data_IF_367983318523
#
_entry.id   IF_367983318523
#
_cell.length_a   1.000
_cell.length_b   1.000
_cell.length_c   1.000
_cell.angle_alpha   90.00
_cell.angle_beta   90.00
_cell.angle_gamma   90.00
#
_symmetry.space_group_name_H-M   'P 1'
#
loop_
_entity.id
_entity.type
_entity.pdbx_description
1 polymer ?
#
# COMPACT_ATOMS: atom_id res chain seq x y z
N UNK A 1 -6.97 -18.68 3.46
CA UNK A 1 -8.01 -19.12 2.53
C UNK A 1 -6.62 -18.95 1.76
N UNK A 2 -6.79 -19.57 0.43
CA UNK A 2 -6.14 -19.87 -0.38
C UNK A 2 -6.53 -19.70 -1.91
N UNK A 3 -6.60 -18.44 -2.85
CA UNK A 3 -7.26 -17.83 -3.56
C UNK A 3 -6.41 -17.94 -5.32
N UNK A 4 -6.62 -18.77 -6.24
CA UNK A 4 -5.88 -19.20 -7.04
C UNK A 4 -6.96 -18.20 -8.05
N UNK A 5 -6.32 -17.03 -8.73
CA UNK A 5 -7.31 -16.17 -10.00
C UNK A 5 -6.54 -16.91 -10.96
N UNK A 6 -7.49 -17.51 -12.16
CA UNK A 6 -7.67 -18.15 -13.64
C UNK A 6 -7.87 -17.01 -14.18
N UNK A 7 -7.85 -15.73 -14.02
CA UNK A 7 -7.61 -14.73 -14.90
C UNK A 7 -7.20 -13.09 -14.01
N UNK A 8 -6.68 -12.06 -14.55
CA UNK A 8 -6.26 -11.20 -13.91
C UNK A 8 -7.54 -10.63 -12.99
N UNK A 9 -7.19 -10.11 -11.53
CA UNK A 9 -7.81 -9.42 -11.04
C UNK A 9 -8.57 -7.90 -11.05
N UNK A 10 -9.37 -7.42 -11.88
CA UNK A 10 -9.29 -5.74 -11.98
C UNK A 10 -10.16 -5.49 -10.23
N UNK A 11 -9.73 -4.50 -9.61
CA UNK A 11 -9.98 -3.69 -8.61
C UNK A 11 -10.78 -2.91 -8.70
N UNK A 12 -11.84 -2.17 -8.84
CA UNK A 12 -12.56 -0.86 -8.73
C UNK A 12 -12.44 0.13 -8.08
N UNK A 13 -12.12 1.43 -7.93
CA UNK A 13 -12.39 2.62 -7.56
C UNK A 13 -13.09 2.60 -6.25
N UNK A 14 -12.47 2.97 -5.28
CA UNK A 14 -12.82 3.04 -3.96
C UNK A 14 -13.40 1.40 -3.19
N UNK A 15 -12.48 0.72 -3.42
CA UNK A 15 -12.77 -0.79 -3.01
C UNK A 15 -12.14 -1.02 -2.17
N UNK A 16 -12.18 -1.61 -1.15
CA UNK A 16 -11.04 -2.19 0.13
C UNK A 16 -10.76 -3.51 -0.09
N UNK A 17 -9.39 -4.41 0.19
CA UNK A 17 -9.58 -5.81 0.35
C UNK A 17 -9.03 -5.51 1.66
N UNK A 18 -9.54 -6.11 2.60
CA UNK A 18 -9.34 -6.12 3.97
C UNK A 18 -9.15 -7.50 4.14
N UNK A 19 -7.86 -7.93 4.56
CA UNK A 19 -7.45 -9.37 4.99
C UNK A 19 -6.96 -9.73 6.58
N UNK A 20 -7.65 -8.40 7.19
CA UNK A 20 -6.95 -8.34 8.56
C UNK A 20 -7.65 -9.49 9.59
N UNK A 21 -6.63 -10.05 10.53
CA UNK A 21 -7.41 -11.37 10.96
C UNK A 21 -7.57 -12.85 10.58
N UNK A 22 -7.17 -12.74 9.15
CA UNK A 22 -7.40 -13.94 8.19
C UNK A 22 -5.68 -14.35 7.48
N UNK A 23 -5.72 -14.98 7.47
CA UNK A 23 -4.49 -15.97 6.47
C UNK A 23 -4.79 -15.65 5.30
N UNK A 24 -4.47 -15.14 4.15
CA UNK A 24 -4.82 -14.99 2.82
C UNK A 24 -3.55 -14.96 2.10
N UNK A 25 -3.78 -16.41 1.16
CA UNK A 25 -2.85 -16.32 0.00
C UNK A 25 -3.70 -16.02 -1.25
N UNK A 26 -3.26 -15.18 -1.51
CA UNK A 26 -3.74 -14.79 -3.40
C UNK A 26 -2.36 -15.56 -4.62
N UNK A 27 -2.76 -15.92 -5.57
CA UNK A 27 -2.02 -16.69 -5.87
C UNK A 27 -2.31 -16.40 -7.46
N UNK A 28 -1.89 -16.47 -8.44
CA UNK A 28 -2.36 -16.23 -10.29
C UNK A 28 -1.90 -14.92 -10.89
N UNK A 29 -1.64 -13.95 -9.74
CA UNK A 29 -1.22 -12.40 -10.44
C UNK A 29 0.78 -12.67 -10.43
N UNK A 30 1.16 -12.78 -11.53
CA UNK A 30 2.58 -12.64 -11.73
C UNK A 30 3.32 -11.37 -11.07
N UNK A 31 4.41 -11.39 -10.97
CA UNK A 31 5.09 -10.01 -10.95
C UNK A 31 5.26 -8.90 -11.15
N UNK A 32 5.02 -8.87 -12.33
CA UNK A 32 4.65 -7.80 -13.76
C UNK A 32 3.25 -7.44 -13.78
N UNK A 33 2.07 -8.38 -12.84
CA UNK A 33 1.17 -7.37 -12.81
C UNK A 33 0.59 -6.89 -11.70
N UNK A 34 1.88 -6.61 -10.32
CA UNK A 34 1.79 -6.00 -9.30
C UNK A 34 2.49 -4.85 -9.59
N UNK A 35 2.15 -3.84 -9.66
CA UNK A 35 2.61 -2.05 -10.02
C UNK A 35 3.31 -1.54 -8.06
N UNK A 36 3.80 -2.26 -7.38
CA UNK A 36 4.68 -1.72 -5.93
C UNK A 36 5.42 -0.55 -6.33
N UNK A 37 4.61 0.68 -5.52
CA UNK A 37 5.45 2.39 -5.52
C UNK A 37 6.18 2.15 -4.09
N UNK A 38 7.66 2.93 -3.98
CA UNK A 38 7.81 3.75 -2.83
C UNK A 38 8.18 4.76 -3.05
N UNK A 39 8.25 5.76 -2.73
CA UNK A 39 8.37 7.42 -2.80
C UNK A 39 8.50 8.11 -1.30
N UNK A 40 9.12 8.69 -0.94
CA UNK A 40 9.39 9.52 -0.14
C UNK A 40 9.85 8.74 1.20
N UNK A 41 9.90 7.35 1.50
CA UNK A 41 9.27 6.60 2.15
C UNK A 41 10.96 6.22 3.17
N UNK A 42 11.33 6.60 4.52
CA UNK A 42 12.00 5.98 5.55
C UNK A 42 12.12 4.60 5.78
N UNK A 43 13.30 4.11 5.59
CA UNK A 43 13.56 2.48 5.54
C UNK A 43 14.68 2.78 6.70
N UNK A 44 14.08 2.25 7.48
CA UNK A 44 15.00 1.71 8.97
C UNK A 44 14.86 0.46 9.09
N UNK A 45 16.32 -0.01 9.65
CA UNK A 45 17.12 -1.00 10.09
C UNK A 45 17.04 -2.35 9.14
N UNK A 46 17.40 -1.62 7.77
CA UNK A 46 17.96 -2.60 6.92
C UNK A 46 16.59 -2.92 6.17
N UNK A 47 15.31 -2.47 5.97
CA UNK A 47 14.29 -2.07 5.13
C UNK A 47 14.26 -1.75 3.78
N UNK A 48 13.66 -2.11 3.01
CA UNK A 48 14.13 -1.77 1.50
C UNK A 48 12.68 -2.34 0.23
N UNK A 49 12.35 -1.43 -0.37
CA UNK A 49 11.41 -2.01 -1.25
C UNK A 49 11.52 -1.51 -2.84
N UNK A 50 11.14 -2.01 -3.71
CA UNK A 50 10.79 -1.54 -5.22
C UNK A 50 9.52 -0.78 -5.92
N UNK A 51 9.72 0.30 -6.71
CA UNK A 51 8.36 1.12 -6.93
C UNK A 51 7.54 1.07 -7.97
N UNK A 52 6.44 2.10 -8.42
CA UNK A 52 5.25 2.22 -9.28
C UNK A 52 4.62 3.08 -9.03
N UNK A 53 4.38 4.29 -9.90
CA UNK A 53 3.40 5.39 -9.49
C UNK A 53 2.24 5.57 -9.57
N UNK A 54 1.05 5.84 -8.06
CA UNK A 54 -0.16 6.18 -8.08
C UNK A 54 -0.76 6.71 -9.24
N UNK A 55 -1.96 6.46 -9.53
CA UNK A 55 -2.67 7.23 -10.31
C UNK A 55 -4.32 8.01 -9.62
N UNK A 56 -3.57 9.02 -9.23
CA UNK A 56 -5.01 10.11 -8.25
C UNK A 56 -5.06 11.16 -9.39
N UNK A 57 -6.69 11.54 -8.92
CA UNK A 57 -6.38 12.70 -9.83
C UNK A 57 -6.40 13.90 -8.71
N UNK A 58 -6.49 14.92 -9.84
CA UNK A 58 -6.27 16.87 -9.07
C UNK A 58 -6.83 16.91 -8.00
N UNK A 59 -8.31 16.40 -7.97
CA UNK A 59 -9.36 16.50 -6.68
C UNK A 59 -9.09 15.65 -5.62
N UNK A 60 -8.05 14.04 -5.89
CA UNK A 60 -7.86 13.34 -4.40
C UNK A 60 -6.40 13.89 -3.94
N UNK A 61 -5.62 14.32 -5.54
CA UNK A 61 -4.17 14.57 -4.69
C UNK A 61 -4.05 15.61 -3.56
N UNK A 62 -3.26 15.28 -2.25
CA UNK A 62 -2.99 15.83 -0.97
C UNK A 62 -1.47 16.27 -1.19
N UNK A 63 -0.96 17.29 -0.85
CA UNK A 63 0.78 17.33 -0.24
C UNK A 63 0.81 15.99 0.82
N UNK A 64 1.86 15.11 0.19
CA UNK A 64 2.72 14.07 1.03
C UNK A 64 3.87 14.79 2.13
N UNK A 65 3.85 14.90 3.33
CA UNK A 65 5.00 15.06 4.12
C UNK A 65 6.43 14.38 4.07
N UNK A 66 7.26 14.59 4.65
CA UNK A 66 8.60 14.00 4.80
C UNK A 66 8.27 12.57 5.57
N UNK A 67 8.95 11.37 5.20
CA UNK A 67 8.86 9.75 5.59
C UNK A 67 9.27 10.75 7.43
N UNK A 68 10.19 11.72 7.37
CA UNK A 68 11.04 11.96 8.73
C UNK A 68 9.33 12.96 10.02
N UNK A 69 8.81 12.94 9.43
CA UNK A 69 7.21 13.65 9.95
C UNK A 69 6.41 12.81 10.83
N UNK A 70 6.38 11.56 9.60
CA UNK A 70 5.62 10.97 10.09
C UNK A 70 4.93 10.40 11.66
N UNK A 71 6.46 10.02 12.42
CA UNK A 71 5.92 10.29 13.73
C UNK A 71 5.14 10.94 14.36
N UNK A 72 5.31 12.46 14.03
CA UNK A 72 4.81 13.78 14.95
C UNK A 72 3.47 13.51 13.89
N UNK A 73 3.06 13.37 12.84
CA UNK A 73 2.01 13.47 11.91
C UNK A 73 1.36 12.41 12.45
N UNK A 74 1.53 11.41 12.62
CA UNK A 74 0.51 10.28 13.17
C UNK A 74 0.65 9.86 14.73
N UNK A 75 1.14 11.32 15.65
CA UNK A 75 0.96 10.70 17.02
C UNK A 75 -0.38 10.74 17.86
N UNK A 76 -1.64 11.56 16.54
CA UNK A 76 -3.26 11.53 17.58
C UNK A 76 -3.86 10.15 16.78
N UNK A 77 -2.98 9.57 16.01
CA UNK A 77 -4.17 8.45 15.10
C UNK A 77 -3.95 7.19 16.19
N UNK A 78 -3.41 7.14 17.40
CA UNK A 78 -3.48 5.96 18.43
C UNK A 78 -3.45 6.54 19.75
N UNK A 79 -3.97 5.91 20.59
CA UNK A 79 -3.69 6.13 22.34
C UNK A 79 -2.45 6.75 22.68
N UNK A 80 -0.88 6.56 22.10
CA UNK A 80 0.01 6.83 22.95
C UNK A 80 0.62 7.37 21.76
N UNK A 81 1.79 8.85 21.82
CA UNK A 81 2.77 8.94 21.78
C UNK A 81 4.02 8.71 22.90
#
# INVERSE_FOLDING_TARGET
>A
MHIRLAQPLYVKNFTTIDGRGADVHVAGGGKDQWHWHSVGDAFENGAWETGVRPNYNRHQAFPAASAGDVGALTCSATVAC
#
